data_IF_888113598120
#
_entry.id   IF_888113598120
#
_cell.length_a   1.000
_cell.length_b   1.000
_cell.length_c   1.000
_cell.angle_alpha   90.00
_cell.angle_beta   90.00
_cell.angle_gamma   90.00
#
_symmetry.space_group_name_H-M   'P 1'
#
loop_
_entity.id
_entity.type
_entity.pdbx_description
1 polymer ?
#
# COMPACT_ATOMS: atom_id res chain seq x y z
N UNK A 1 -18.69 -7.63 -10.46
CA UNK A 1 -18.13 -6.77 -11.02
C UNK A 1 -17.33 -6.21 -9.41
N UNK A 2 -16.41 -6.73 -8.68
CA UNK A 2 -15.40 -5.84 -7.64
C UNK A 2 -13.84 -5.84 -7.78
N UNK A 3 -14.06 -4.32 -8.16
CA UNK A 3 -12.90 -3.49 -8.90
C UNK A 3 -11.78 -3.24 -7.54
N UNK A 4 -10.47 -3.61 -7.90
CA UNK A 4 -8.86 -3.33 -7.10
C UNK A 4 -8.43 -1.61 -7.11
N UNK A 5 -8.61 -1.24 -5.98
CA UNK A 5 -7.78 0.47 -6.19
C UNK A 5 -6.84 -0.46 -5.97
N UNK A 6 -6.17 0.49 -6.57
CA UNK A 6 -4.66 0.84 -6.46
C UNK A 6 -4.54 2.00 -5.67
N UNK A 7 -4.08 1.88 -4.61
CA UNK A 7 -3.89 2.89 -3.35
C UNK A 7 -2.64 3.07 -3.47
N UNK A 8 -2.03 4.61 -4.24
CA UNK A 8 -1.10 5.15 -3.62
C UNK A 8 -1.74 6.56 -2.82
N UNK A 9 -1.24 6.61 -1.72
CA UNK A 9 -0.87 7.73 -0.77
C UNK A 9 -0.17 8.59 -0.75
N UNK A 10 -0.77 9.72 -1.06
CA UNK A 10 -0.15 10.91 -1.10
C UNK A 10 -0.62 11.93 0.13
N UNK A 11 -0.14 12.59 1.29
CA UNK A 11 -1.04 12.67 2.55
C UNK A 11 -1.37 14.24 2.48
N UNK A 12 -3.02 14.48 2.90
CA UNK A 12 -2.81 15.92 2.92
C UNK A 12 -3.84 15.90 4.79
N UNK A 13 -3.18 16.90 5.19
CA UNK A 13 -3.54 17.32 6.60
C UNK A 13 -4.86 17.67 6.70
N UNK A 14 -5.79 17.44 7.69
CA UNK A 14 -6.40 18.31 8.55
C UNK A 14 -7.08 18.07 10.02
N UNK A 15 -6.92 19.24 10.61
CA UNK A 15 -6.99 18.83 12.10
C UNK A 15 -8.31 19.08 12.56
N UNK A 16 -8.53 17.82 13.40
CA UNK A 16 -9.97 17.90 13.78
C UNK A 16 -9.97 17.62 15.44
N UNK A 17 -10.67 18.12 16.46
CA UNK A 17 -10.54 18.08 17.81
C UNK A 17 -11.25 17.22 18.49
N UNK A 18 -11.10 16.58 19.43
CA UNK A 18 -11.54 15.44 19.92
C UNK A 18 -12.89 15.27 20.68
N UNK A 19 -13.53 14.40 20.41
CA UNK A 19 -14.32 13.32 21.30
C UNK A 19 -13.13 11.73 21.54
N UNK A 20 -13.28 11.53 22.93
CA UNK A 20 -12.79 10.07 23.11
C UNK A 20 -13.49 9.26 22.21
N UNK A 21 -12.52 9.04 21.13
CA UNK A 21 -12.94 7.52 20.15
C UNK A 21 -13.26 6.60 20.68
N UNK A 22 -13.78 5.70 20.71
CA UNK A 22 -13.55 4.54 21.65
C UNK A 22 -12.53 3.42 20.28
N UNK A 23 -11.75 2.77 21.15
CA UNK A 23 -10.46 2.12 20.78
C UNK A 23 -10.77 1.54 19.38
N UNK A 24 -9.92 1.61 18.32
CA UNK A 24 -10.12 0.61 17.16
C UNK A 24 -8.91 -0.74 17.23
N UNK A 25 -9.20 -1.20 18.30
CA UNK A 25 -8.24 -2.94 18.18
C UNK A 25 -7.90 -3.37 16.44
N UNK A 26 -6.83 -3.44 16.42
CA UNK A 26 -6.49 -4.21 14.51
C UNK A 26 -5.98 -5.44 15.19
N UNK A 27 -6.01 -6.56 14.24
CA UNK A 27 -5.13 -7.92 14.83
C UNK A 27 -4.26 -8.20 12.48
N UNK A 28 -3.90 -7.48 12.66
CA UNK A 28 -2.82 -6.83 11.41
C UNK A 28 -2.38 -8.85 10.49
N UNK A 29 -1.98 -8.96 9.71
CA UNK A 29 -1.21 -9.97 9.10
C UNK A 29 0.08 -9.76 9.73
N UNK A 30 0.60 -11.04 10.44
CA UNK A 30 1.65 -10.94 11.62
C UNK A 30 2.73 -12.37 11.25
N UNK A 31 3.84 -12.19 11.05
CA UNK A 31 4.52 -13.41 10.42
C UNK A 31 5.91 -13.31 11.41
N UNK A 32 6.29 -14.67 11.79
CA UNK A 32 7.60 -14.86 12.40
C UNK A 32 8.08 -16.27 11.45
N UNK A 33 9.06 -15.35 10.76
CA UNK A 33 10.11 -16.17 10.19
C UNK A 33 11.49 -16.40 10.78
N UNK A 34 12.10 -17.98 11.08
CA UNK A 34 13.26 -18.07 11.15
C UNK A 34 13.85 -19.09 10.72
N UNK A 35 15.58 -19.08 10.71
CA UNK A 35 16.18 -19.82 10.01
C UNK A 35 16.72 -20.94 11.46
N UNK A 36 16.22 -21.74 11.15
CA UNK A 36 16.70 -22.86 12.38
C UNK A 36 17.97 -23.25 12.70
N UNK A 37 18.91 -23.11 11.05
CA UNK A 37 20.54 -23.18 11.02
C UNK A 37 21.41 -22.00 11.77
N UNK A 38 21.18 -20.82 11.30
CA UNK A 38 21.32 -19.58 12.35
C UNK A 38 20.64 -18.58 12.96
N UNK A 39 19.46 -19.13 13.44
CA UNK A 39 18.36 -18.37 14.70
C UNK A 39 18.23 -17.07 14.11
N UNK A 40 18.52 -17.04 12.78
CA UNK A 40 18.11 -15.58 12.46
C UNK A 40 16.59 -15.42 12.20
N UNK A 41 16.18 -14.25 12.73
CA UNK A 41 14.19 -14.25 12.66
C UNK A 41 13.77 -12.93 11.92
N UNK A 42 13.16 -12.52 11.20
CA UNK A 42 12.43 -11.83 10.98
C UNK A 42 11.11 -11.91 11.44
N UNK A 43 10.58 -10.77 11.57
CA UNK A 43 8.87 -10.56 11.55
C UNK A 43 8.28 -9.56 10.66
N UNK A 44 6.92 -10.14 10.05
CA UNK A 44 6.67 -9.58 8.76
C UNK A 44 5.37 -8.96 9.38
N UNK A 45 5.57 -7.83 9.21
CA UNK A 45 3.77 -6.71 9.29
C UNK A 45 3.13 -6.78 8.12
N UNK A 46 1.99 -7.13 7.93
CA UNK A 46 0.97 -6.82 6.81
C UNK A 46 0.62 -5.37 7.14
N UNK A 47 0.54 -4.32 6.30
CA UNK A 47 0.62 -2.97 6.86
C UNK A 47 -0.75 -2.25 5.96
N UNK A 48 -1.10 -1.55 6.21
CA UNK A 48 -2.48 -0.74 5.84
C UNK A 48 -2.07 0.62 5.84
N UNK A 49 -1.90 1.43 4.50
CA UNK A 49 -0.97 2.64 4.72
C UNK A 49 -2.36 3.63 5.21
N UNK A 50 -4.18 3.92 5.45
CA UNK A 50 -4.41 4.40 6.09
C UNK A 50 -4.78 3.65 7.56
N UNK A 51 -5.40 4.37 8.60
CA UNK A 51 -5.99 3.99 9.02
C UNK A 51 -7.02 4.91 10.29
N UNK A 52 -7.36 5.13 11.37
CA UNK A 52 -7.90 5.49 12.49
C UNK A 52 -6.86 6.39 13.27
N UNK A 53 -7.74 7.15 13.78
CA UNK A 53 -7.00 7.98 14.91
C UNK A 53 -6.33 7.22 16.29
N UNK A 54 -7.34 6.67 16.34
CA UNK A 54 -7.75 5.77 17.67
C UNK A 54 -7.46 4.20 17.21
N UNK A 55 -6.41 3.85 16.20
CA UNK A 55 -6.17 2.90 16.24
C UNK A 55 -5.15 2.05 17.14
N UNK A 56 -5.50 0.71 17.97
CA UNK A 56 -4.77 0.23 18.64
C UNK A 56 -4.30 -1.27 18.06
N UNK A 57 -2.63 -1.35 17.87
CA UNK A 57 -2.11 -2.38 17.56
C UNK A 57 -1.68 -3.73 19.06
N UNK A 58 -1.67 -4.76 18.83
CA UNK A 58 -1.00 -5.58 20.08
C UNK A 58 0.13 -5.27 20.39
N UNK A 59 0.25 -5.85 21.70
CA UNK A 59 1.67 -5.32 22.31
C UNK A 59 2.24 -6.36 21.64
N UNK A 60 2.48 -7.58 21.04
CA UNK A 60 3.28 -8.19 20.57
C UNK A 60 3.76 -7.71 19.17
N UNK A 61 3.08 -7.31 18.58
CA UNK A 61 4.07 -6.08 17.60
C UNK A 61 5.16 -5.51 17.83
N UNK A 62 5.10 -4.52 19.21
CA UNK A 62 5.91 -3.70 19.38
C UNK A 62 6.70 -4.35 20.03
N UNK A 63 6.69 -5.68 20.93
CA UNK A 63 7.32 -6.57 21.58
C UNK A 63 8.77 -7.07 20.70
N UNK A 64 7.92 -7.37 19.30
CA UNK A 64 8.74 -8.26 18.28
C UNK A 64 9.32 -6.90 17.42
N UNK A 65 8.94 -5.82 17.41
CA UNK A 65 9.65 -4.78 17.11
C UNK A 65 10.93 -4.27 17.73
N UNK A 66 10.64 -4.14 19.02
CA UNK A 66 11.76 -3.76 20.11
C UNK A 66 12.60 -4.51 20.38
N UNK A 67 12.87 -6.16 19.84
CA UNK A 67 13.53 -7.10 19.81
C UNK A 67 14.77 -7.05 18.60
N UNK A 68 13.90 -6.33 17.41
CA UNK A 68 14.96 -6.24 16.19
C UNK A 68 15.84 -5.42 16.20
N UNK A 69 16.89 -5.30 15.24
CA UNK A 69 18.39 -4.30 14.94
C UNK A 69 17.63 -3.78 13.92
N UNK A 70 16.87 -3.36 13.32
CA UNK A 70 16.04 -2.78 12.24
C UNK A 70 14.99 -2.94 11.68
N UNK A 71 14.18 -1.32 11.56
CA UNK A 71 12.97 -1.63 10.98
C UNK A 71 13.19 -1.60 9.47
N UNK A 72 12.77 -2.77 8.79
CA UNK A 72 12.47 -2.52 6.89
C UNK A 72 11.19 -2.26 6.76
N UNK A 73 11.01 -1.00 5.65
CA UNK A 73 9.92 -1.01 5.27
C UNK A 73 9.94 -0.27 3.83
N UNK A 74 8.69 -0.51 3.05
CA UNK A 74 8.79 -0.32 1.87
C UNK A 74 9.35 1.21 1.51
N UNK A 75 9.28 2.12 2.18
CA UNK A 75 9.68 3.52 1.95
C UNK A 75 9.58 4.13 3.61
N UNK A 76 10.51 5.21 3.82
CA UNK A 76 10.16 5.88 5.19
C UNK A 76 9.70 6.89 4.36
N UNK A 77 8.00 6.75 4.18
CA UNK A 77 7.26 8.36 3.95
C UNK A 77 7.46 9.66 4.82
N UNK A 78 7.87 9.14 6.10
CA UNK A 78 8.17 10.53 6.89
C UNK A 78 9.58 10.95 6.41
N UNK A 79 10.12 10.57 6.13
CA UNK A 79 11.53 11.23 5.52
C UNK A 79 11.19 11.79 4.28
N UNK A 80 10.50 11.28 3.26
CA UNK A 80 10.42 11.68 1.77
C UNK A 80 9.50 13.12 2.56
N UNK A 81 8.24 12.63 2.97
CA UNK A 81 7.67 14.05 3.27
C UNK A 81 8.47 14.97 3.84
N UNK A 82 9.40 14.97 4.85
CA UNK A 82 10.40 15.73 4.86
C UNK A 82 10.96 16.51 4.35
N UNK A 83 12.08 15.63 3.25
CA UNK A 83 12.70 15.90 1.80
C UNK A 83 11.68 16.55 0.30
N UNK A 84 11.31 17.74 0.41
CA UNK A 84 10.45 18.57 -0.20
C UNK A 84 10.89 18.20 -1.62
N UNK A 85 12.60 18.79 -2.05
CA UNK A 85 13.30 18.18 -3.19
C UNK A 85 13.37 16.98 -3.95
N UNK A 86 13.11 15.84 -2.93
CA UNK A 86 13.40 14.41 -3.43
C UNK A 86 11.43 13.74 -3.79
N UNK A 87 10.55 14.81 -3.42
CA UNK A 87 9.52 14.40 -3.19
C UNK A 87 8.78 14.84 -4.65
N UNK A 88 9.33 16.43 -4.67
CA UNK A 88 9.05 17.15 -6.00
C UNK A 88 9.54 16.28 -7.14
N UNK A 89 10.83 15.91 -7.11
CA UNK A 89 11.48 14.64 -8.24
C UNK A 89 10.97 13.67 -8.67
N UNK A 90 10.76 13.12 -7.35
CA UNK A 90 9.75 11.56 -7.96
C UNK A 90 8.17 11.60 -8.58
N UNK A 91 7.50 13.10 -7.83
CA UNK A 91 6.21 13.21 -8.53
C UNK A 91 6.16 13.44 -9.62
N UNK A 92 8.23 14.41 -10.53
CA UNK A 92 7.46 14.29 -12.27
C UNK A 92 7.27 13.27 -12.86
N UNK A 93 8.19 11.88 -12.19
CA UNK A 93 7.51 10.36 -12.95
C UNK A 93 5.75 10.71 -13.50
N UNK A 94 5.50 11.04 -12.30
CA UNK A 94 3.92 10.83 -12.84
C UNK A 94 3.05 11.88 -13.53
N UNK A 95 4.29 12.74 -13.76
CA UNK A 95 3.73 14.45 -15.06
C UNK A 95 3.29 13.58 -16.55
N UNK A 96 2.26 13.86 -17.35
CA UNK A 96 2.25 13.94 -18.52
C UNK A 96 3.69 14.20 -19.22
N UNK A 97 4.35 12.91 -19.72
CA UNK A 97 5.52 13.30 -20.82
C UNK A 97 5.09 14.25 -21.52
N UNK A 98 4.28 14.02 -22.47
CA UNK A 98 3.88 14.88 -23.76
C UNK A 98 2.27 15.53 -23.35
N UNK A 99 2.08 16.71 -24.00
CA UNK A 99 0.31 16.97 -23.57
C UNK A 99 -0.23 17.53 -22.21
N UNK A 100 -1.19 16.40 -21.78
CA UNK A 100 -2.04 16.60 -20.51
C UNK A 100 -2.57 15.62 -19.92
N UNK A 101 -3.39 15.38 -19.43
CA UNK A 101 -4.59 14.45 -18.70
C UNK A 101 -5.35 14.47 -19.83
N UNK A 102 -6.00 15.57 -20.74
CA UNK A 102 -6.59 15.19 -21.39
C UNK A 102 -6.29 14.67 -23.12
N UNK A 103 -5.11 14.69 -23.23
CA UNK A 103 -4.64 14.25 -24.24
C UNK A 103 -4.30 12.60 -24.07
N UNK A 104 -3.87 12.67 -22.74
CA UNK A 104 -3.81 10.55 -21.96
C UNK A 104 -5.11 10.18 -22.55
N UNK A 105 -6.36 11.07 -21.34
CA UNK A 105 -7.17 10.73 -21.54
C UNK A 105 -8.49 10.55 -22.80
N UNK A 106 -8.29 11.42 -23.82
CA UNK A 106 -8.88 11.19 -25.22
C UNK A 106 -10.50 11.69 -24.55
N UNK A 107 -10.75 11.04 -25.22
CA UNK A 107 -12.49 10.74 -25.17
C UNK A 107 -13.09 10.92 -23.57
N UNK A 108 -13.03 9.72 -22.91
CA UNK A 108 -13.12 10.32 -21.36
C UNK A 108 -12.78 11.16 -20.58
N UNK A 109 -12.06 11.56 -20.91
CA UNK A 109 -11.28 13.15 -20.24
C UNK A 109 -12.69 13.97 -19.45
N UNK A 110 -13.41 14.21 -20.43
CA UNK A 110 -14.51 15.12 -19.73
C UNK A 110 -15.40 14.53 -18.79
N UNK A 111 -15.94 13.23 -18.85
CA UNK A 111 -16.87 12.44 -17.75
C UNK A 111 -15.99 12.24 -16.64
N UNK A 112 -14.01 11.70 -17.09
CA UNK A 112 -13.97 11.87 -15.70
C UNK A 112 -13.64 13.05 -15.14
N UNK A 113 -12.99 14.42 -15.64
CA UNK A 113 -13.28 15.44 -15.13
C UNK A 113 -14.52 16.13 -13.99
N UNK A 114 -15.43 15.62 -15.04
CA UNK A 114 -16.89 16.19 -14.17
C UNK A 114 -17.07 15.32 -12.81
N UNK A 115 -17.00 13.84 -12.84
CA UNK A 115 -17.25 13.53 -11.76
C UNK A 115 -16.44 14.37 -11.13
N UNK A 116 -14.86 14.44 -11.07
CA UNK A 116 -13.78 14.65 -10.10
C UNK A 116 -14.23 15.80 -9.88
N UNK A 117 -15.09 16.96 -10.34
CA UNK A 117 -15.64 18.25 -10.17
C UNK A 117 -16.22 18.01 -9.30
N UNK A 118 -18.05 16.96 -9.25
CA UNK A 118 -18.57 16.64 -8.55
C UNK A 118 -18.47 16.48 -6.96
N UNK A 119 -17.37 15.53 -7.18
CA UNK A 119 -16.51 14.94 -5.99
C UNK A 119 -15.86 15.87 -5.46
N UNK A 120 -15.18 17.10 -5.93
CA UNK A 120 -14.23 18.42 -5.03
C UNK A 120 -12.98 17.92 -5.05
N UNK A 121 -13.03 17.20 -6.02
CA UNK A 121 -11.23 16.42 -6.36
C UNK A 121 -10.87 16.83 -7.25
N UNK A 122 -11.45 17.75 -8.18
CA UNK A 122 -10.57 18.38 -9.00
C UNK A 122 -10.20 19.57 -8.78
N UNK A 123 -8.62 20.10 -9.44
CA UNK A 123 -7.90 21.27 -9.78
C UNK A 123 -7.17 20.84 -11.05
N UNK A 124 -6.78 22.29 -11.43
CA UNK A 124 -6.45 22.48 -12.95
C UNK A 124 -4.70 21.73 -12.80
N UNK A 125 -4.35 21.57 -11.56
CA UNK A 125 -2.84 21.25 -10.99
C UNK A 125 -3.11 19.50 -11.81
N UNK A 126 -4.07 18.87 -11.11
CA UNK A 126 -4.37 17.49 -12.02
C UNK A 126 -4.31 17.17 -13.58
N UNK A 127 -4.49 18.11 -14.19
CA UNK A 127 -3.84 17.94 -15.79
C UNK A 127 -2.95 17.44 -16.21
N UNK A 128 -2.14 18.35 -15.61
CA UNK A 128 -0.25 17.89 -15.81
C UNK A 128 0.30 16.70 -15.56
N UNK A 129 -0.67 15.27 -14.55
CA UNK A 129 -0.52 14.28 -14.07
C UNK A 129 -1.38 13.11 -15.23
N UNK A 130 -0.74 11.78 -15.14
CA UNK A 130 -1.26 10.73 -15.84
C UNK A 130 -2.73 10.02 -15.00
N UNK A 131 -3.20 8.76 -15.87
CA UNK A 131 -4.84 9.04 -14.94
C UNK A 131 -4.02 7.70 -12.94
N UNK A 132 -2.90 7.54 -13.43
CA UNK A 132 -2.52 6.67 -11.91
C UNK A 132 -2.64 7.84 -10.68
N UNK A 133 -2.62 9.25 -10.96
CA UNK A 133 -2.50 9.90 -9.96
C UNK A 133 -4.37 10.87 -9.44
N UNK A 134 -4.96 10.83 -10.61
CA UNK A 134 -6.26 10.41 -10.39
C UNK A 134 -7.23 9.47 -9.53
N UNK A 135 -6.68 8.54 -10.09
CA UNK A 135 -7.09 7.34 -9.18
C UNK A 135 -6.41 7.57 -8.15
N UNK A 136 -5.22 8.12 -7.77
CA UNK A 136 -5.29 8.10 -5.87
C UNK A 136 -5.60 9.30 -5.56
N UNK A 137 -6.12 10.18 -6.42
CA UNK A 137 -6.93 11.15 -5.67
C UNK A 137 -8.34 10.96 -5.27
N UNK A 138 -8.68 9.95 -6.05
CA UNK A 138 -10.10 9.20 -5.25
C UNK A 138 -9.72 8.39 -4.53
N UNK A 139 -8.96 7.01 -4.29
CA UNK A 139 -8.72 6.74 -3.35
C UNK A 139 -8.74 7.32 -1.85
N UNK A 140 -7.63 8.27 -1.78
CA UNK A 140 -7.67 9.43 -0.34
C UNK A 140 -9.28 10.03 -0.51
N UNK A 141 -9.37 10.22 -1.29
CA UNK A 141 -10.95 10.81 -0.94
C UNK A 141 -11.79 10.01 -0.04
N UNK A 142 -12.15 8.58 -0.85
CA UNK A 142 -12.49 7.55 -0.08
C UNK A 142 -12.27 7.19 0.57
N UNK A 143 -11.29 7.21 1.23
CA UNK A 143 -10.55 6.56 2.32
C UNK A 143 -10.95 7.69 3.68
N UNK A 144 -11.06 8.90 3.27
CA UNK A 144 -11.17 10.30 3.98
C UNK A 144 -12.74 10.16 4.32
N UNK A 145 -13.62 9.40 2.88
CA UNK A 145 -15.52 9.56 3.63
C UNK A 145 -15.65 8.15 3.89
N UNK A 146 -14.58 7.38 4.29
CA UNK A 146 -14.65 6.39 5.10
C UNK A 146 -14.34 6.48 6.74
N UNK A 147 -13.50 7.51 6.54
CA UNK A 147 -13.22 8.12 8.18
C UNK A 147 -11.77 7.30 8.13
N UNK A 148 -10.60 7.13 7.26
CA UNK A 148 -9.60 6.89 7.64
C UNK A 148 -8.30 7.60 6.67
N UNK A 149 -7.36 7.86 7.55
CA UNK A 149 -6.43 8.93 7.02
C UNK A 149 -4.67 8.14 7.13
N UNK A 150 -4.21 8.93 5.93
CA UNK A 150 -2.82 8.23 5.82
C UNK A 150 -2.29 8.57 7.19
N UNK A 151 -2.27 9.53 7.45
CA UNK A 151 -1.25 9.96 9.10
C UNK A 151 -1.68 9.11 10.03
N UNK A 152 -2.63 7.72 10.18
CA UNK A 152 -2.53 7.12 11.06
C UNK A 152 -2.59 5.66 10.21
N UNK A 153 -1.64 5.17 9.40
CA UNK A 153 -1.27 4.26 8.18
C UNK A 153 -0.31 2.92 9.65
N UNK A 154 -0.71 1.65 9.28
CA UNK A 154 0.21 1.47 9.80
C UNK A 154 2.19 1.42 9.65
N UNK A 155 2.68 1.89 8.66
CA UNK A 155 3.71 2.23 8.03
C UNK A 155 3.92 3.34 8.92
N UNK A 156 3.22 4.16 9.21
CA UNK A 156 3.25 5.50 9.98
C UNK A 156 3.76 5.19 11.72
N UNK A 157 3.09 4.53 12.08
CA UNK A 157 2.70 4.01 12.78
C UNK A 157 4.53 3.36 13.92
N UNK A 158 4.67 2.24 12.78
CA UNK A 158 6.29 1.51 13.32
C UNK A 158 7.13 2.60 12.47
N UNK A 159 7.09 3.34 11.47
CA UNK A 159 8.30 4.19 11.19
C UNK A 159 8.37 5.28 12.47
N UNK A 160 7.11 5.59 13.52
CA UNK A 160 7.21 6.54 14.32
C UNK A 160 7.70 5.60 15.61
N UNK A 161 7.45 4.78 16.00
CA UNK A 161 8.29 3.67 16.95
C UNK A 161 9.75 3.84 17.07
N UNK A 162 9.82 3.52 15.55
CA UNK A 162 11.56 3.29 15.41
C UNK A 162 12.20 4.47 15.28
N UNK A 163 11.85 5.77 14.99
CA UNK A 163 12.40 7.23 15.18
C UNK A 163 13.02 7.20 16.54
N UNK A 164 11.37 7.20 17.56
CA UNK A 164 11.27 7.11 18.94
C UNK A 164 12.49 6.44 19.56
N UNK A 165 12.86 4.94 18.74
CA UNK A 165 13.88 4.17 19.39
C UNK A 165 15.02 4.41 18.90
N UNK A 166 15.24 4.91 17.84
CA UNK A 166 16.64 5.01 17.10
C UNK A 166 16.66 4.21 16.61
N UNK A 167 15.83 3.40 16.33
CA UNK A 167 15.90 1.91 15.61
C UNK A 167 17.11 2.51 13.76
N UNK A 168 17.48 1.67 13.76
CA UNK A 168 17.76 1.48 12.19
C UNK A 168 16.66 1.29 11.09
N UNK A 169 16.25 2.41 10.09
CA UNK A 169 15.70 2.17 9.22
C UNK A 169 16.07 1.69 7.60
N UNK A 170 15.36 0.92 7.06
CA UNK A 170 15.96 0.73 5.76
C UNK A 170 14.85 0.77 4.43
N UNK A 171 15.05 1.34 4.40
CA UNK A 171 14.20 1.31 2.74
C UNK A 171 14.47 0.05 1.50
N UNK A 172 13.62 -0.44 1.47
CA UNK A 172 13.28 -2.07 0.56
C UNK A 172 13.39 -1.19 -0.94
N UNK A 173 12.77 0.07 -0.63
CA UNK A 173 12.49 0.36 -2.53
C UNK A 173 12.55 1.68 -2.46
N UNK A 174 12.91 2.63 -3.00
CA UNK A 174 12.66 4.15 -3.58
C UNK A 174 11.39 5.07 -3.94
N UNK A 175 10.95 5.93 -4.14
CA UNK A 175 9.94 6.60 -4.18
C UNK A 175 9.90 6.43 -5.49
N UNK A 176 10.86 6.79 -6.31
CA UNK A 176 11.19 6.70 -7.96
C UNK A 176 10.73 5.53 -8.18
N UNK A 177 11.19 4.40 -7.42
CA UNK A 177 10.78 2.61 -8.13
C UNK A 177 9.12 2.66 -7.91
N UNK A 178 8.91 3.24 -6.60
CA UNK A 178 6.78 3.30 -6.93
C UNK A 178 6.53 3.92 -7.78
N UNK A 179 7.12 5.22 -7.85
CA UNK A 179 6.63 5.87 -9.03
C UNK A 179 6.45 5.89 -10.53
N UNK A 180 7.45 4.73 -10.79
CA UNK A 180 8.12 4.53 -12.20
C UNK A 180 6.97 2.80 -12.67
N UNK A 181 6.57 2.12 -11.28
CA UNK A 181 5.58 1.19 -11.53
C UNK A 181 4.35 1.80 -11.80
N UNK A 182 4.01 3.18 -11.26
CA UNK A 182 2.57 3.44 -11.82
C UNK A 182 2.47 3.72 -13.34
N UNK A 183 3.77 4.91 -13.26
CA UNK A 183 3.82 5.30 -14.65
C UNK A 183 4.26 4.27 -15.80
N UNK A 184 4.75 3.13 -15.61
CA UNK A 184 4.51 2.33 -16.56
C UNK A 184 3.60 1.64 -16.74
N UNK A 185 2.70 1.31 -15.86
CA UNK A 185 1.41 1.05 -16.35
C UNK A 185 0.37 1.24 -17.43
N UNK A 186 0.60 -0.01 -18.44
CA UNK A 186 -0.04 0.37 -19.88
C UNK A 186 -1.23 1.41 -19.36
N UNK A 187 -1.02 2.52 -20.55
CA UNK A 187 -1.68 3.93 -20.89
C UNK A 187 -3.47 3.51 -20.74
N UNK A 188 -3.61 2.36 -21.37
CA UNK A 188 -4.92 1.46 -21.41
C UNK A 188 -5.55 0.50 -20.53
N UNK A 189 -4.92 -0.19 -19.53
CA UNK A 189 -5.33 -0.16 -17.97
C UNK A 189 -5.15 0.83 -17.33
N UNK A 190 -4.89 1.71 -16.94
CA UNK A 190 -4.54 3.47 -16.64
C UNK A 190 -6.32 4.05 -17.08
N UNK A 191 -6.68 3.75 -18.03
CA UNK A 191 -7.36 4.36 -18.72
C UNK A 191 -8.62 3.55 -18.05
N UNK A 192 -9.00 2.23 -18.53
CA UNK A 192 -9.54 1.69 -18.22
C UNK A 192 -10.05 1.39 -15.98
N UNK A 193 -8.96 1.35 -15.83
CA UNK A 193 -9.54 1.15 -14.62
C UNK A 193 -9.64 2.24 -13.34
N UNK A 194 -9.47 3.81 -14.42
CA UNK A 194 -10.40 5.34 -13.42
C UNK A 194 -11.43 5.36 -14.17
N UNK A 195 -11.54 5.20 -15.67
CA UNK A 195 -12.80 5.07 -15.70
C UNK A 195 -14.00 3.85 -14.89
N UNK A 196 -13.66 2.80 -15.08
CA UNK A 196 -14.24 1.64 -14.18
C UNK A 196 -14.59 2.70 -12.93
N UNK A 197 -13.93 3.24 -12.39
CA UNK A 197 -14.21 3.53 -10.81
C UNK A 197 -15.19 4.77 -11.02
N UNK A 198 -14.90 5.65 -11.81
CA UNK A 198 -16.16 6.57 -11.89
C UNK A 198 -17.47 6.48 -12.07
N UNK A 199 -17.83 5.41 -12.95
CA UNK A 199 -18.61 4.37 -13.14
C UNK A 199 -19.43 3.48 -12.32
N UNK A 200 -18.81 2.84 -11.12
CA UNK A 200 -18.81 2.26 -9.93
C UNK A 200 -19.39 3.44 -9.22
N UNK A 201 -20.49 3.02 -8.76
CA UNK A 201 -21.51 3.65 -7.50
C UNK A 201 -20.16 3.81 -6.68
N UNK A 202 -20.65 5.14 -5.78
CA UNK A 202 -19.50 5.57 -4.93
C UNK A 202 -19.81 5.15 -3.57
N UNK A 203 -21.10 4.63 -3.29
CA UNK A 203 -21.15 4.35 -2.14
C UNK A 203 -20.68 2.72 -2.15
N UNK A 204 -20.42 1.92 -3.23
CA UNK A 204 -19.89 0.38 -3.44
C UNK A 204 -18.80 0.72 -3.45
N UNK A 205 -17.90 1.64 -3.62
CA UNK A 205 -16.60 2.33 -3.73
C UNK A 205 -15.87 2.17 -2.47
N UNK A 206 -17.04 2.90 -1.62
CA UNK A 206 -16.71 3.17 0.09
C UNK A 206 -17.40 2.12 0.76
N UNK A 207 -18.12 0.79 0.07
CA UNK A 207 -18.35 -0.42 0.29
C UNK A 207 -16.95 -1.67 0.29
N UNK A 208 -16.58 -1.22 -0.54
CA UNK A 208 -15.18 -2.27 -0.79
C UNK A 208 -13.76 -1.68 0.02
N UNK A 209 -13.77 -0.17 0.23
CA UNK A 209 -13.12 0.32 0.99
C UNK A 209 -12.65 -0.14 2.64
N UNK A 210 -14.23 0.29 3.10
CA UNK A 210 -14.06 -0.39 4.30
C UNK A 210 -14.35 -1.49 4.89
N UNK A 211 -14.62 -2.66 3.61
CA UNK A 211 -13.90 -4.13 3.49
C UNK A 211 -12.73 -4.47 3.43
N UNK A 212 -11.89 -4.08 2.70
CA UNK A 212 -10.89 -4.37 2.50
C UNK A 212 -9.99 -3.60 4.17
N UNK A 213 -10.35 -2.70 4.70
CA UNK A 213 -9.87 -2.47 6.17
C UNK A 213 -10.19 -3.51 7.12
N UNK A 214 -11.57 -3.94 7.06
CA UNK A 214 -11.90 -4.57 7.76
C UNK A 214 -11.23 -5.99 7.47
N UNK A 215 -10.86 -6.09 6.49
CA UNK A 215 -10.28 -8.18 6.23
C UNK A 215 -9.12 -8.09 6.38
N UNK A 216 -8.06 -6.29 6.41
CA UNK A 216 -6.99 -6.38 7.02
C UNK A 216 -7.36 -6.49 8.42
N UNK A 217 -8.01 -5.50 8.95
CA UNK A 217 -7.71 -5.29 10.97
C UNK A 217 -8.44 -6.52 11.36
N UNK A 218 -8.36 -7.79 10.79
CA UNK A 218 -9.46 -8.98 11.41
C UNK A 218 -8.85 -9.83 10.61
N UNK A 219 -7.25 -9.91 10.13
CA UNK A 219 -6.30 -10.48 9.71
C UNK A 219 -7.33 -11.90 9.15
N UNK A 220 -8.37 -11.57 7.89
CA UNK A 220 -9.18 -12.60 7.27
C UNK A 220 -8.54 -12.64 5.73
N UNK A 221 -7.90 -13.48 5.94
CA UNK A 221 -6.75 -13.94 4.71
C UNK A 221 -7.84 -14.25 3.81
N UNK A 222 -8.81 -14.73 3.72
CA UNK A 222 -9.54 -15.24 2.59
C UNK A 222 -10.38 -14.36 2.35
N UNK A 223 -10.23 -13.38 2.56
CA UNK A 223 -11.46 -12.04 2.41
C UNK A 223 -9.97 -11.59 1.75
N UNK A 224 -9.36 -11.66 1.86
CA UNK A 224 -7.91 -10.36 1.63
C UNK A 224 -7.29 -11.52 -0.07
N UNK A 225 -7.31 -12.63 -0.25
CA UNK A 225 -7.04 -13.45 -1.38
C UNK A 225 -7.72 -13.45 -2.38
N UNK A 226 -9.35 -13.03 -1.84
CA UNK A 226 -10.27 -12.88 -2.82
C UNK A 226 -10.46 -11.60 -3.45
N UNK A 227 -10.17 -10.51 -3.00
CA UNK A 227 -10.14 -9.39 -3.13
C UNK A 227 -9.07 -9.22 -4.79
N UNK A 228 -8.33 -10.32 -5.04
CA UNK A 228 -7.09 -9.95 -5.67
C UNK A 228 -7.53 -11.43 -6.58
N UNK A 229 -7.73 -12.44 -6.30
CA UNK A 229 -8.60 -13.38 -7.35
C UNK A 229 -9.47 -12.81 -7.93
N UNK A 230 -10.41 -11.72 -7.74
CA UNK A 230 -11.52 -11.56 -8.41
C UNK A 230 -11.44 -10.14 -9.02
N UNK A 231 -10.04 -9.95 -9.44
CA UNK A 231 -9.83 -8.84 -10.19
C UNK A 231 -10.31 -8.84 -11.78
N UNK A 232 -10.63 -8.34 -12.36
CA UNK A 232 -11.10 -8.60 -13.75
C UNK A 232 -10.22 -8.14 -14.83
N UNK A 233 -9.34 -8.76 -15.74
CA UNK A 233 -8.51 -7.96 -16.56
C UNK A 233 -9.52 -7.49 -17.86
N UNK A 234 -9.26 -7.00 -18.36
CA UNK A 234 -10.09 -6.31 -19.50
C UNK A 234 -9.69 -7.30 -21.04
N UNK A 235 -10.51 -7.73 -21.49
CA UNK A 235 -10.67 -8.31 -22.54
C UNK A 235 -9.62 -7.73 -23.73
N UNK A 236 -8.35 -8.35 -24.08
CA UNK A 236 -7.19 -8.23 -24.89
C UNK A 236 -6.30 -7.45 -24.51
N UNK A 237 -6.57 -7.17 -23.20
CA UNK A 237 -5.11 -6.30 -22.20
C UNK A 237 -4.64 -7.43 -21.20
N UNK A 238 -4.14 -8.79 -21.58
CA UNK A 238 -4.07 -10.00 -20.62
C UNK A 238 -2.20 -10.01 -20.36
N UNK A 239 -2.23 -9.19 -21.52
CA UNK A 239 0.31 -9.60 -21.70
C UNK A 239 0.53 -7.90 -20.77
N UNK A 240 -0.64 -7.03 -21.01
CA UNK A 240 -0.39 -5.95 -20.30
C UNK A 240 -0.29 -6.17 -18.58
N UNK A 241 -1.81 -6.71 -18.89
CA UNK A 241 -2.06 -6.75 -16.99
C UNK A 241 -1.06 -7.79 -16.30
N UNK A 242 -0.31 -8.95 -17.14
CA UNK A 242 0.84 -10.19 -16.94
C UNK A 242 1.97 -9.02 -16.13
N UNK A 243 1.93 -8.47 -17.19
CA UNK A 243 3.36 -7.71 -16.98
C UNK A 243 3.15 -5.94 -15.82
N UNK A 244 2.03 -5.72 -15.59
CA UNK A 244 1.64 -4.64 -14.83
C UNK A 244 1.62 -5.82 -13.10
N UNK A 245 1.24 -6.75 -13.09
CA UNK A 245 1.21 -7.51 -12.45
C UNK A 245 2.48 -8.07 -11.53
N UNK A 246 2.98 -8.80 -12.77
CA UNK A 246 4.77 -8.83 -12.36
C UNK A 246 5.23 -7.71 -11.82
N UNK A 247 5.21 -6.29 -12.09
CA UNK A 247 5.79 -4.67 -11.62
C UNK A 247 5.33 -4.53 -10.33
N UNK A 248 4.25 -4.43 -9.87
CA UNK A 248 3.18 -4.58 -9.03
C UNK A 248 3.66 -5.25 -7.64
N UNK A 249 3.17 -6.39 -8.17
CA UNK A 249 3.36 -7.46 -7.16
C UNK A 249 5.14 -8.50 -6.89
N UNK A 250 4.88 -9.80 -7.91
CA UNK A 250 6.00 -10.44 -8.03
C UNK A 250 7.79 -9.70 -7.28
N UNK A 251 8.29 -8.79 -8.50
CA UNK A 251 9.21 -8.73 -8.41
C UNK A 251 9.33 -7.32 -7.87
N UNK A 252 8.42 -7.13 -6.78
CA UNK A 252 8.45 -6.35 -5.71
C UNK A 252 8.72 -7.57 -4.63
N UNK A 253 8.23 -8.68 -4.35
CA UNK A 253 7.76 -9.55 -3.11
C UNK A 253 9.12 -10.51 -3.38
N UNK A 254 9.65 -10.61 -4.46
CA UNK A 254 10.87 -11.37 -4.99
C UNK A 254 12.12 -10.60 -4.00
N UNK A 255 12.13 -9.20 -4.33
CA UNK A 255 13.52 -8.57 -3.66
C UNK A 255 12.89 -8.25 -2.41
N UNK A 256 11.92 -7.97 -1.77
CA UNK A 256 11.36 -8.18 -0.08
C UNK A 256 12.04 -9.51 0.45
N UNK A 257 11.60 -10.49 -0.24
CA UNK A 257 12.14 -11.55 0.28
C UNK A 257 13.72 -12.11 0.42
N UNK A 258 14.03 -11.82 -0.52
CA UNK A 258 15.56 -12.02 -0.60
C UNK A 258 15.80 -10.97 0.36
N UNK A 259 15.79 -9.73 0.30
CA UNK A 259 16.04 -9.14 1.69
C UNK A 259 16.10 -9.69 3.60
N UNK A 260 14.55 -10.07 3.26
CA UNK A 260 14.54 -11.48 4.76
C UNK A 260 15.31 -12.57 4.46
N UNK A 261 15.63 -13.55 3.17
CA UNK A 261 16.56 -14.12 3.59
C UNK A 261 18.03 -14.51 3.62
N UNK A 262 18.56 -13.24 3.16
CA UNK A 262 19.99 -12.51 3.84
C UNK A 262 19.80 -12.48 5.26
N UNK A 263 19.05 -11.56 5.42
CA UNK A 263 19.26 -11.12 7.29
C UNK A 263 18.85 -12.53 8.10
N UNK A 264 18.32 -13.69 7.73
CA UNK A 264 17.97 -14.90 8.29
C UNK A 264 19.53 -15.51 8.09
N UNK A 265 19.82 -15.70 7.06
CA UNK A 265 21.33 -16.53 6.78
C UNK A 265 22.54 -15.66 7.65
N UNK A 266 22.26 -14.36 7.89
CA UNK A 266 23.25 -13.75 8.60
C UNK A 266 22.89 -13.59 9.88
N UNK A 267 21.93 -14.24 10.54
CA UNK A 267 21.90 -14.79 12.03
C UNK A 267 21.22 -13.40 12.31
N UNK A 268 20.81 -12.30 11.86
CA UNK A 268 19.73 -10.81 12.25
C UNK A 268 18.76 -10.98 12.80
N UNK A 269 18.01 -10.09 13.54
CA UNK A 269 16.83 -9.86 14.15
C UNK A 269 16.25 -8.76 13.16
N UNK A 270 15.55 -9.32 12.31
CA UNK A 270 14.79 -7.64 11.87
C UNK A 270 13.28 -7.95 11.64
N UNK A 271 12.50 -6.37 11.40
CA UNK A 271 11.21 -6.17 11.68
C UNK A 271 11.14 -5.77 10.36
N UNK A 272 10.16 -6.48 9.19
CA UNK A 272 9.71 -6.02 7.74
C UNK A 272 8.19 -5.59 7.89
N UNK A 273 7.97 -4.34 7.59
CA UNK A 273 6.46 -3.88 7.58
C UNK A 273 6.10 -2.97 6.07
N UNK A 274 5.39 -3.92 5.68
CA UNK A 274 4.88 -3.92 4.13
C UNK A 274 3.77 -4.40 4.19
N UNK A 275 3.20 -3.73 2.72
CA UNK A 275 1.71 -3.21 2.68
C UNK A 275 0.94 -4.95 2.81
N UNK A 276 -0.23 -5.36 3.28
CA UNK A 276 -0.51 -6.53 3.56
C UNK A 276 -0.81 -7.60 2.41
N UNK A 277 -0.98 -6.90 1.30
CA UNK A 277 -1.23 -7.70 -0.29
C UNK A 277 0.14 -8.22 -0.39
N UNK A 278 1.13 -7.88 -0.02
CA UNK A 278 2.74 -8.71 -0.78
C UNK A 278 2.74 -9.89 0.20
N UNK A 279 1.86 -10.06 1.05
CA UNK A 279 1.37 -11.38 2.04
C UNK A 279 0.79 -12.27 1.63
N UNK A 280 0.01 -12.07 0.88
CA UNK A 280 -1.32 -12.80 0.14
C UNK A 280 -1.64 -12.76 -1.36
N UNK A 281 -0.95 -11.28 -2.48
CA UNK A 281 -0.66 -11.71 -3.51
C UNK A 281 0.27 -12.70 -4.36
N UNK A 282 -0.42 -14.02 -5.29
CA UNK A 282 0.53 -15.20 -5.44
C UNK A 282 1.39 -14.61 -6.51
N UNK A 283 2.93 -15.21 -6.66
CA UNK A 283 3.40 -15.78 -5.67
C UNK A 283 4.02 -14.44 -4.55
N UNK A 284 3.63 -14.74 -3.53
CA UNK A 284 4.13 -14.08 -2.23
C UNK A 284 5.07 -14.08 -1.43
N UNK A 285 5.42 -13.07 -0.48
CA UNK A 285 7.19 -13.24 0.23
C UNK A 285 6.68 -14.21 1.04
N UNK A 286 6.26 -15.03 1.74
CA UNK A 286 6.34 -16.04 2.28
C UNK A 286 6.06 -17.72 1.35
N UNK A 287 5.44 -17.38 0.00
CA UNK A 287 6.17 -18.36 -0.89
C UNK A 287 7.65 -18.26 -1.32
N UNK A 288 7.95 -17.19 -1.60
CA UNK A 288 9.35 -17.35 -1.97
C UNK A 288 10.48 -17.32 -0.68
N UNK A 289 10.17 -17.98 0.09
CA UNK A 289 10.71 -18.29 1.63
C UNK A 289 10.24 -19.73 1.71
N UNK A 290 9.42 -20.59 1.45
CA UNK A 290 8.82 -21.48 1.23
C UNK A 290 9.96 -22.17 1.61
N UNK A 291 10.29 -23.32 1.99
CA UNK A 291 11.29 -24.51 2.30
C UNK A 291 12.57 -24.04 2.82
N UNK A 292 13.06 -22.62 2.63
CA UNK A 292 14.08 -21.42 3.22
C UNK A 292 13.92 -21.71 4.63
N UNK A 293 12.86 -21.34 5.04
CA UNK A 293 12.30 -20.80 6.81
C UNK A 293 11.53 -21.42 7.01
N UNK A 294 11.29 -21.79 8.48
CA UNK A 294 10.24 -22.10 8.83
C UNK A 294 9.61 -20.61 9.58
N UNK A 295 8.47 -20.42 8.82
CA UNK A 295 7.35 -19.82 8.72
C UNK A 295 6.02 -19.74 9.84
N UNK A 296 5.83 -18.75 10.61
CA UNK A 296 4.61 -19.08 11.70
C UNK A 296 3.60 -17.94 11.68
N UNK A 297 2.43 -17.99 11.71
CA UNK A 297 1.80 -16.95 11.69
C UNK A 297 1.49 -16.63 13.18
N UNK A 298 1.53 -15.31 13.68
CA UNK A 298 0.97 -15.10 15.04
C UNK A 298 -0.14 -14.32 15.29
N UNK A 299 -0.81 -15.59 15.83
CA UNK A 299 -2.59 -15.63 16.11
C UNK A 299 -2.26 -13.79 17.53
N UNK A 300 -3.31 -13.07 17.61
CA UNK A 300 -3.51 -12.49 18.53
C UNK A 300 -4.71 -12.89 19.62
N UNK A 301 -4.02 -12.54 20.54
CA UNK A 301 -5.32 -13.28 21.30
C UNK A 301 -6.75 -12.45 21.61
N UNK A 302 -8.14 -12.94 21.76
CA UNK A 302 -8.81 -12.42 22.13
C UNK A 302 -9.19 -11.27 23.14
#
# INVERSE_FOLDING_TARGET
MKKILSLLLIGAVMLFSGCAARENKVRPPFFKITDPDTGGTAYLLGTMHVGKANTVYPDEIYAALGECSALAVELDLQALEADQPRLNNAMKILECKNGSASDFLGGDYDEIRTFFQNKQLYSPNLDAYIPAMWSSALSNKLAGDCGYSSMYGTDRAMLTYAKKHSMKIVELESAEEQYQINANEPSELQIYSLRSSIQTDYEILKGQMKELYRAWSENDSAALESMIAEEEIPEGLEEEYAQYYYDMYEGRQEKMAAYIAEALKNGDKVFVAVGAMHCYAPPDILDFLEGKAVIEEIKFGN
#
